data_IF_842341979330
#
_entry.id   IF_842341979330
#
_cell.length_a   1.000
_cell.length_b   1.000
_cell.length_c   1.000
_cell.angle_alpha   90.00
_cell.angle_beta   90.00
_cell.angle_gamma   90.00
#
_symmetry.space_group_name_H-M   'P 1'
#
loop_
_entity.id
_entity.type
_entity.pdbx_description
1 polymer ?
#
# COMPACT_ATOMS: atom_id res chain seq x y z
N UNK A 1 -2.64 -14.50 22.06
CA UNK A 1 -2.92 -13.05 21.62
C UNK A 1 -1.90 -13.30 19.91
N UNK A 2 -1.23 -14.24 19.66
CA UNK A 2 -0.68 -14.22 18.07
C UNK A 2 -2.40 -15.01 17.51
N UNK A 3 -2.64 -15.46 18.14
CA UNK A 3 -4.44 -16.18 16.94
C UNK A 3 -4.76 -14.78 16.87
N UNK A 4 -5.22 -13.97 17.43
CA UNK A 4 -6.11 -12.70 17.47
C UNK A 4 -5.46 -12.05 16.58
N UNK A 5 -4.17 -11.60 16.02
CA UNK A 5 -3.55 -10.91 15.35
C UNK A 5 -3.50 -11.43 13.99
N UNK A 6 -3.24 -12.73 14.05
CA UNK A 6 -3.15 -13.54 12.55
C UNK A 6 -4.84 -13.55 11.94
N UNK A 7 -5.68 -13.96 13.39
CA UNK A 7 -7.36 -13.69 12.84
C UNK A 7 -7.35 -11.95 11.53
N UNK A 8 -7.06 -11.09 12.63
CA UNK A 8 -7.02 -9.79 12.12
C UNK A 8 -6.59 -9.72 10.72
N UNK A 9 -5.14 -10.51 10.62
CA UNK A 9 -4.49 -9.79 9.20
C UNK A 9 -5.00 -11.05 8.16
N UNK A 10 -5.75 -11.90 8.41
CA UNK A 10 -6.54 -12.62 7.42
C UNK A 10 -7.75 -12.42 7.16
N UNK A 11 -8.54 -12.08 8.15
CA UNK A 11 -9.69 -11.53 7.93
C UNK A 11 -9.89 -10.10 7.44
N UNK A 12 -8.99 -9.00 7.05
CA UNK A 12 -8.79 -7.42 6.94
C UNK A 12 -8.20 -8.09 4.92
N UNK A 13 -7.04 -9.10 5.20
CA UNK A 13 -6.84 -9.23 3.65
C UNK A 13 -7.42 -9.64 2.91
N UNK A 14 -8.87 -10.88 3.03
CA UNK A 14 -9.62 -11.06 2.41
C UNK A 14 -10.89 -10.03 2.22
N UNK A 15 -10.95 -9.88 2.93
CA UNK A 15 -11.80 -8.50 2.80
C UNK A 15 -11.45 -7.56 1.84
N UNK A 16 -10.31 -7.29 1.97
CA UNK A 16 -9.53 -6.35 0.48
C UNK A 16 -9.51 -7.49 -0.64
N UNK A 17 -9.31 -8.55 -0.72
CA UNK A 17 -9.35 -9.21 -2.24
C UNK A 17 -10.83 -9.17 -2.45
N UNK A 18 -11.90 -9.39 -1.46
CA UNK A 18 -13.00 -10.07 -1.68
C UNK A 18 -13.99 -7.92 -2.11
N UNK A 19 -13.27 -7.35 -1.91
CA UNK A 19 -13.60 -5.74 -2.33
C UNK A 19 -12.87 -5.52 -3.68
N UNK A 20 -11.62 -5.94 -3.76
CA UNK A 20 -10.99 -5.57 -4.81
C UNK A 20 -11.86 -6.57 -5.69
N UNK A 21 -12.43 -7.78 -5.43
CA UNK A 21 -12.56 -8.48 -6.66
C UNK A 21 -14.44 -8.26 -7.03
N UNK A 22 -15.15 -7.49 -6.65
CA UNK A 22 -16.41 -7.05 -6.60
C UNK A 22 -15.92 -5.38 -6.69
N UNK A 23 -14.86 -4.96 -6.97
CA UNK A 23 -14.73 -3.82 -7.59
C UNK A 23 -14.11 -3.67 -9.20
N UNK A 24 -15.27 -4.31 -10.01
CA UNK A 24 -14.91 -4.53 -11.11
C UNK A 24 -16.51 -4.30 -11.85
N UNK A 25 -16.72 -3.80 -13.60
CA UNK A 25 -17.63 -4.09 -13.86
C UNK A 25 -18.69 -5.72 -14.14
N UNK A 26 -19.92 -5.72 -13.71
CA UNK A 26 -20.73 -6.68 -13.33
C UNK A 26 -22.06 -6.83 -14.19
N UNK A 27 -22.26 -5.45 -15.02
CA UNK A 27 -23.12 -5.19 -15.99
C UNK A 27 -24.22 -4.80 -15.63
N UNK A 28 -23.96 -3.79 -14.57
CA UNK A 28 -24.82 -2.43 -14.06
C UNK A 28 -23.80 -1.34 -14.04
N UNK A 29 -23.95 -0.01 -14.23
CA UNK A 29 -23.40 1.10 -14.10
C UNK A 29 -23.38 1.50 -12.55
N UNK A 30 -23.43 0.56 -11.91
CA UNK A 30 -23.62 1.05 -10.45
C UNK A 30 -22.69 0.27 -9.64
N UNK A 31 -21.35 0.79 -8.79
CA UNK A 31 -20.44 0.01 -8.21
C UNK A 31 -21.31 0.02 -6.75
N UNK A 32 -21.33 -1.67 -6.41
CA UNK A 32 -21.46 -1.95 -4.97
C UNK A 32 -20.37 -1.02 -3.91
N UNK A 33 -20.07 -1.86 -2.88
CA UNK A 33 -18.63 -1.68 -2.08
C UNK A 33 -17.28 -1.25 -2.65
N UNK A 34 -16.86 -0.56 -3.33
CA UNK A 34 -15.60 -0.57 -3.88
C UNK A 34 -14.27 -0.78 -2.77
N UNK A 35 -13.28 -0.99 -3.58
CA UNK A 35 -12.22 -1.45 -2.53
C UNK A 35 -11.66 -0.14 -2.12
N UNK A 36 -12.33 1.30 -3.01
CA UNK A 36 -11.60 2.30 -2.12
C UNK A 36 -11.81 2.83 -0.63
N UNK A 37 -12.55 1.87 -0.28
CA UNK A 37 -12.96 2.50 1.37
C UNK A 37 -11.39 1.71 1.95
N UNK A 38 -10.55 1.25 1.43
CA UNK A 38 -9.37 1.16 2.34
C UNK A 38 -8.41 2.30 1.80
N UNK A 39 -8.76 3.06 0.80
CA UNK A 39 -7.94 4.21 0.51
C UNK A 39 -8.58 5.69 1.49
N UNK A 40 -9.80 5.39 1.43
CA UNK A 40 -10.35 6.35 2.75
C UNK A 40 -10.05 6.81 4.03
N UNK A 41 -9.35 5.45 4.35
CA UNK A 41 -8.71 5.12 5.68
C UNK A 41 -7.56 5.34 5.50
N UNK A 42 -7.22 5.92 4.66
CA UNK A 42 -5.76 6.62 4.85
C UNK A 42 -4.93 7.35 4.63
N UNK A 43 -4.25 8.11 5.76
CA UNK A 43 -4.13 9.48 6.86
C UNK A 43 -2.58 9.79 5.59
N UNK A 44 -2.15 9.02 4.76
CA UNK A 44 -1.59 10.08 4.23
C UNK A 44 -2.17 10.52 2.90
N UNK A 45 -2.90 9.98 2.23
CA UNK A 45 -3.66 10.11 1.03
C UNK A 45 -4.44 11.44 1.36
N UNK A 46 -5.12 11.48 2.69
CA UNK A 46 -6.08 12.32 2.63
C UNK A 46 -5.17 13.42 3.41
N UNK A 47 -3.68 13.65 3.97
CA UNK A 47 -2.97 14.30 3.79
C UNK A 47 -2.32 15.11 2.99
N UNK A 48 -1.92 14.25 1.90
CA UNK A 48 -1.22 14.47 0.49
C UNK A 48 -2.16 14.96 -0.17
N UNK A 49 -3.35 14.40 -0.91
CA UNK A 49 -4.68 15.47 -1.30
C UNK A 49 -4.85 16.78 -0.81
N UNK A 50 -5.08 17.11 0.26
CA UNK A 50 -5.03 18.19 1.67
C UNK A 50 -4.09 19.38 0.44
N UNK A 51 -3.19 18.97 0.72
CA UNK A 51 -1.81 19.60 0.73
C UNK A 51 -2.22 20.12 -0.81
N UNK A 52 -1.99 19.08 -1.82
CA UNK A 52 -1.99 19.18 -3.07
C UNK A 52 -2.99 20.00 -3.69
N UNK A 53 -4.06 19.49 -3.85
CA UNK A 53 -5.29 19.82 -4.24
C UNK A 53 -6.02 21.54 -3.50
N UNK A 54 -5.99 21.52 -1.88
CA UNK A 54 -6.35 22.33 -1.26
C UNK A 54 -8.13 21.86 -1.27
N UNK A 55 -8.55 20.83 -1.18
CA UNK A 55 -9.92 20.38 -0.94
C UNK A 55 -10.42 18.98 -0.65
N UNK A 56 -10.75 19.31 1.11
CA UNK A 56 -10.84 17.63 1.82
C UNK A 56 -12.40 17.33 1.65
N UNK A 57 -12.55 15.77 1.37
CA UNK A 57 -13.56 14.91 1.23
C UNK A 57 -13.82 14.71 2.20
N UNK A 58 -14.97 14.76 2.58
CA UNK A 58 -15.82 14.29 3.65
C UNK A 58 -15.84 12.49 3.60
N UNK A 59 -15.38 11.86 2.79
CA UNK A 59 -14.65 10.65 2.97
C UNK A 59 -13.24 10.69 3.71
N UNK A 60 -12.41 11.31 3.61
CA UNK A 60 -11.39 10.92 4.66
C UNK A 60 -11.53 11.34 6.05
N UNK A 61 -12.48 11.46 6.58
CA UNK A 61 -12.92 11.89 7.68
C UNK A 61 -12.44 9.88 8.29
N UNK A 62 -12.42 9.14 7.63
CA UNK A 62 -12.30 7.70 7.99
C UNK A 62 -10.71 7.51 8.30
N UNK A 63 -10.09 8.25 8.03
CA UNK A 63 -8.40 8.51 7.66
C UNK A 63 -8.45 8.96 9.50
N UNK A 64 -9.23 10.10 9.95
CA UNK A 64 -8.90 10.45 11.52
C UNK A 64 -9.67 9.78 12.11
N UNK A 65 -10.05 8.63 11.88
CA UNK A 65 -10.18 7.18 12.99
C UNK A 65 -9.03 6.65 13.01
N UNK A 66 -7.95 6.07 12.09
CA UNK A 66 -6.68 5.65 12.46
C UNK A 66 -5.90 6.37 12.85
N UNK A 67 -5.63 7.97 12.83
CA UNK A 67 -5.04 9.01 13.51
C UNK A 67 -5.43 8.86 14.89
N UNK A 68 -6.53 8.49 15.49
CA UNK A 68 -6.73 8.69 16.84
C UNK A 68 -6.43 7.28 17.19
N UNK A 69 -6.68 6.48 16.73
CA UNK A 69 -6.37 5.01 17.02
C UNK A 69 -4.90 4.70 17.18
N UNK A 70 -4.19 5.71 16.34
CA UNK A 70 -2.88 5.68 16.25
C UNK A 70 -2.31 6.14 17.62
N UNK A 71 -2.58 7.03 17.81
CA UNK A 71 -2.76 7.78 19.27
C UNK A 71 -3.06 7.01 20.51
N UNK A 72 -3.48 6.42 20.59
CA UNK A 72 -3.69 5.17 21.44
C UNK A 72 -2.95 3.94 21.56
N UNK A 73 -2.72 3.28 20.62
CA UNK A 73 -1.62 1.97 20.39
C UNK A 73 -0.71 2.27 19.06
N UNK A 74 -0.54 3.52 19.27
CA UNK A 74 0.85 3.45 17.93
C UNK A 74 0.81 3.35 16.79
N UNK A 75 1.88 2.55 15.82
CA UNK A 75 1.51 2.59 14.70
C UNK A 75 0.47 0.59 14.22
N UNK A 76 -0.33 0.23 14.67
CA UNK A 76 -1.43 -0.54 14.70
C UNK A 76 -1.74 -1.13 13.30
N UNK A 77 -2.21 -0.17 12.59
CA UNK A 77 -2.29 -0.45 11.68
C UNK A 77 -1.56 -1.06 10.34
N UNK A 78 -0.56 -1.00 10.34
CA UNK A 78 0.50 -1.24 9.40
C UNK A 78 0.54 -2.92 9.83
N UNK A 79 0.42 -3.36 11.17
CA UNK A 79 0.48 -4.42 11.98
C UNK A 79 -0.43 -5.63 11.57
N UNK A 80 -1.52 -4.75 11.66
CA UNK A 80 -2.70 -5.75 11.90
C UNK A 80 -3.83 -5.78 10.82
N UNK A 81 -3.77 -4.40 9.82
CA UNK A 81 -4.94 -4.10 9.22
C UNK A 81 -4.44 -3.90 7.70
N UNK A 82 -3.13 -3.46 7.94
CA UNK A 82 -2.55 -2.95 6.09
C UNK A 82 -2.52 -4.07 5.36
N UNK A 83 -3.24 -4.44 4.47
CA UNK A 83 -2.84 -5.86 3.22
C UNK A 83 -1.41 -5.88 2.92
N UNK A 84 -0.73 -4.96 2.51
CA UNK A 84 0.33 -4.81 2.18
C UNK A 84 1.39 -5.26 3.27
N UNK A 85 1.02 -5.17 4.65
CA UNK A 85 2.09 -5.27 5.59
C UNK A 85 1.39 -7.08 5.56
N UNK A 86 0.00 -8.18 5.75
CA UNK A 86 -0.08 -8.98 5.62
C UNK A 86 0.97 -9.44 4.83
N UNK A 87 1.02 -9.29 3.19
CA UNK A 87 1.64 -9.77 2.31
C UNK A 87 2.91 -10.33 2.43
N UNK A 88 3.84 -9.05 3.15
CA UNK A 88 5.12 -8.89 3.80
C UNK A 88 5.75 -9.76 4.80
N UNK A 89 4.43 -10.32 6.06
CA UNK A 89 4.56 -10.97 6.55
C UNK A 89 4.46 -12.33 5.90
N UNK A 90 3.60 -12.98 5.27
CA UNK A 90 3.92 -14.01 4.46
C UNK A 90 4.71 -14.41 3.64
N UNK A 91 5.68 -14.02 3.08
CA UNK A 91 6.78 -13.93 2.08
C UNK A 91 7.78 -13.93 3.52
N UNK A 92 8.06 -12.49 4.27
CA UNK A 92 8.71 -13.15 5.53
C UNK A 92 8.62 -14.24 6.23
N UNK A 93 7.39 -14.69 6.16
CA UNK A 93 7.90 -16.35 6.80
C UNK A 93 8.84 -17.63 6.05
N UNK A 94 8.62 -17.58 4.51
CA UNK A 94 8.90 -18.08 3.81
C UNK A 94 10.87 -17.97 4.04
N UNK A 95 11.43 -16.74 3.92
CA UNK A 95 12.73 -16.42 4.75
C UNK A 95 13.53 -17.14 5.68
N UNK A 96 12.27 -17.08 6.99
CA UNK A 96 12.59 -18.47 8.39
C UNK A 96 12.92 -19.43 8.24
N UNK A 97 12.01 -20.03 7.49
CA UNK A 97 12.45 -21.41 6.66
C UNK A 97 13.45 -21.52 6.13
N UNK A 98 13.66 -21.25 5.12
CA UNK A 98 14.69 -21.22 4.15
C UNK A 98 16.18 -20.59 4.76
N UNK A 99 16.08 -19.86 5.42
CA UNK A 99 17.34 -19.27 6.48
C UNK A 99 17.84 -19.95 7.66
N UNK A 100 19.07 -20.81 8.10
CA UNK A 100 18.69 -21.09 9.44
C UNK A 100 19.23 -20.27 10.42
N UNK A 101 18.79 -20.63 11.57
CA UNK A 101 18.59 -19.41 12.81
C UNK A 101 19.69 -19.23 13.32
N UNK A 102 20.94 -19.14 12.78
CA UNK A 102 22.20 -19.21 13.11
C UNK A 102 23.10 -18.04 13.02
N UNK A 103 22.66 -17.36 11.76
CA UNK A 103 23.91 -16.42 11.17
C UNK A 103 23.51 -14.89 11.12
N UNK A 104 22.55 -14.35 11.86
CA UNK A 104 22.17 -13.09 11.84
C UNK A 104 21.78 -12.54 13.20
N UNK A 105 22.45 -12.13 13.97
CA UNK A 105 22.10 -11.62 15.06
C UNK A 105 21.85 -10.59 15.13
N UNK A 106 20.52 -9.68 14.90
CA UNK A 106 19.88 -8.84 15.34
C UNK A 106 20.45 -7.12 14.95
N UNK A 107 21.24 -7.41 13.88
CA UNK A 107 21.60 -6.00 13.24
C UNK A 107 21.06 -5.83 11.59
N UNK A 108 19.71 -5.50 11.51
CA UNK A 108 19.87 -5.07 10.30
C UNK A 108 20.29 -3.73 9.76
N UNK A 109 20.86 -3.24 8.43
CA UNK A 109 21.24 -1.73 8.22
C UNK A 109 19.90 -0.93 8.44
N UNK A 110 20.53 0.53 8.99
CA UNK A 110 20.53 1.62 9.07
C UNK A 110 19.77 2.08 8.23
N UNK A 111 18.79 2.05 7.19
CA UNK A 111 18.25 2.30 6.59
C UNK A 111 17.24 3.26 6.97
N UNK A 112 16.97 3.01 8.26
CA UNK A 112 15.09 3.55 9.16
C UNK A 112 15.12 4.84 8.55
N UNK A 113 15.93 5.89 8.61
CA UNK A 113 15.88 7.55 8.24
C UNK A 113 15.13 7.69 6.61
N UNK A 114 15.20 6.91 6.01
CA UNK A 114 14.38 6.89 4.43
C UNK A 114 13.48 7.13 4.13
N UNK A 115 12.10 6.27 5.04
CA UNK A 115 11.23 6.57 5.05
C UNK A 115 10.69 7.78 5.12
N UNK A 116 11.57 8.42 6.30
CA UNK A 116 11.33 9.97 7.05
C UNK A 116 11.85 11.27 5.40
N UNK A 117 12.88 10.83 5.00
CA UNK A 117 13.10 11.22 3.54
C UNK A 117 11.98 11.35 3.01
N UNK A 118 11.77 9.98 2.32
CA UNK A 118 10.25 9.98 1.81
C UNK A 118 9.51 10.52 2.02
N UNK A 119 8.56 10.53 3.53
CA UNK A 119 7.66 11.54 3.59
C UNK A 119 8.33 13.05 3.57
N UNK A 120 9.17 13.61 3.53
CA UNK A 120 9.57 14.80 3.83
C UNK A 120 9.32 15.28 2.03
N UNK A 121 10.19 14.24 1.41
CA UNK A 121 9.67 14.54 -0.41
C UNK A 121 8.00 14.32 -0.59
N UNK A 122 7.20 13.70 0.01
CA UNK A 122 6.20 13.60 -0.70
C UNK A 122 5.64 14.57 0.43
N UNK A 123 5.68 15.35 0.88
CA UNK A 123 4.71 16.34 1.49
C UNK A 123 5.23 18.07 0.60
N UNK A 124 6.88 17.88 0.82
CA UNK A 124 6.87 18.95 -0.33
C UNK A 124 6.77 19.05 -2.02
N UNK A 125 6.29 17.73 -2.59
CA UNK A 125 5.95 17.43 -3.59
C UNK A 125 4.14 17.68 -3.64
N UNK A 126 3.55 17.72 -2.47
CA UNK A 126 2.39 17.98 -2.49
C UNK A 126 2.02 19.33 -2.40
N UNK A 127 2.81 20.02 -1.45
CA UNK A 127 2.64 21.42 -1.23
C UNK A 127 2.82 22.40 -2.79
N UNK A 128 3.92 21.64 -3.81
CA UNK A 128 4.10 22.00 -5.30
C UNK A 128 2.72 21.37 -6.18
N UNK A 129 2.18 21.34 -5.60
CA UNK A 129 0.74 20.52 -6.68
C UNK A 129 1.33 19.31 -7.19
N UNK A 130 1.96 18.33 -6.73
CA UNK A 130 2.54 17.46 -7.01
C UNK A 130 1.78 15.95 -6.12
N UNK A 131 0.98 15.55 -6.63
CA UNK A 131 0.52 14.10 -6.06
C UNK A 131 1.11 13.11 -5.63
N UNK A 132 2.07 12.75 -5.50
CA UNK A 132 2.85 11.53 -5.58
C UNK A 132 2.93 10.18 -4.23
N UNK A 133 1.61 10.38 -4.07
CA UNK A 133 1.26 9.48 -3.05
C UNK A 133 1.18 7.90 -3.47
N UNK A 134 0.62 8.01 -4.68
CA UNK A 134 0.95 6.34 -6.10
C UNK A 134 1.73 5.78 -5.95
N UNK A 135 2.74 6.64 -5.61
CA UNK A 135 3.98 5.79 -5.92
C UNK A 135 4.43 5.11 -4.49
N UNK A 136 4.23 5.51 -3.51
CA UNK A 136 5.12 5.20 -1.81
C UNK A 136 4.36 4.85 -1.26
N UNK A 137 2.62 4.85 -1.35
CA UNK A 137 1.36 4.30 -0.45
C UNK A 137 1.17 2.69 -0.33
N UNK A 138 1.51 2.10 0.29
CA UNK A 138 1.10 0.67 0.29
C UNK A 138 0.10 0.71 -0.53
N UNK A 139 -1.04 0.88 -0.22
CA UNK A 139 -2.51 0.63 -0.24
C UNK A 139 -2.85 1.00 -1.53
N UNK A 140 -2.48 2.22 -2.48
CA UNK A 140 -2.37 2.68 -3.82
C UNK A 140 -1.30 1.77 -4.76
N UNK A 141 0.14 1.16 -4.06
CA UNK A 141 1.16 0.67 -4.85
C UNK A 141 0.38 -0.85 -4.76
N UNK A 142 -0.49 -1.36 -3.85
CA UNK A 142 -0.93 -2.86 -3.73
C UNK A 142 -2.18 -2.82 -4.32
N UNK A 143 -3.04 -1.94 -4.76
CA UNK A 143 -4.15 -1.91 -5.10
C UNK A 143 -3.83 -2.03 -7.44
N UNK A 144 -3.08 -1.42 -7.36
CA UNK A 144 -2.67 -0.86 -8.97
C UNK A 144 -1.72 -1.79 -9.02
N UNK A 145 -0.83 -2.20 -8.56
CA UNK A 145 -0.12 -3.84 -8.73
C UNK A 145 -1.24 -4.91 -9.06
N UNK A 146 -2.07 -5.07 -8.28
CA UNK A 146 -2.82 -6.35 -8.66
C UNK A 146 -3.47 -5.45 -9.79
N UNK A 147 -4.54 -4.79 -9.74
CA UNK A 147 -5.15 -4.02 -10.99
C UNK A 147 -4.13 -4.85 -12.35
N UNK A 148 -3.11 -4.14 -12.77
CA UNK A 148 -2.26 -3.79 -13.62
C UNK A 148 -1.19 -4.98 -14.29
N UNK A 149 -0.56 -5.67 -13.17
CA UNK A 149 0.43 -6.57 -13.07
C UNK A 149 -0.46 -7.84 -12.65
N UNK A 150 -1.47 -8.06 -12.04
CA UNK A 150 -1.59 -9.25 -11.83
C UNK A 150 -3.50 -9.80 -12.25
N UNK A 151 -3.78 -9.01 -12.22
CA UNK A 151 -5.26 -9.41 -12.79
C UNK A 151 -5.44 -9.57 -13.85
N UNK A 152 -4.86 -9.15 -14.98
CA UNK A 152 -4.33 -9.85 -16.11
C UNK A 152 -4.05 -11.23 -16.49
N UNK A 153 -2.96 -11.31 -15.79
CA UNK A 153 -2.49 -12.12 -15.67
C UNK A 153 -3.34 -13.62 -15.15
N UNK A 154 -4.07 -13.45 -13.93
CA UNK A 154 -4.98 -14.24 -13.42
C UNK A 154 -6.04 -14.76 -13.96
N UNK A 155 -6.97 -13.89 -14.52
CA UNK A 155 -8.16 -13.87 -15.53
C UNK A 155 -7.60 -14.78 -17.24
N UNK A 156 -6.78 -14.42 -17.53
CA UNK A 156 -5.75 -14.95 -18.70
C UNK A 156 -5.48 -16.74 -18.08
N UNK A 157 -5.13 -16.62 -17.23
CA UNK A 157 -4.53 -18.28 -16.92
C UNK A 157 -5.55 -18.53 -16.89
N UNK A 158 -6.94 -18.24 -15.88
CA UNK A 158 -7.87 -18.90 -15.45
C UNK A 158 -8.80 -19.25 -16.81
N UNK A 159 -8.96 -18.23 -17.48
CA UNK A 159 -9.74 -18.76 -18.97
C UNK A 159 -8.99 -20.38 -19.38
N UNK A 160 -7.78 -19.69 -19.94
CA UNK A 160 -6.88 -20.44 -20.51
C UNK A 160 -7.13 -22.37 -20.02
N UNK A 161 -6.73 -22.34 -18.61
CA UNK A 161 -7.05 -23.79 -17.61
C UNK A 161 -8.57 -24.23 -17.91
N UNK A 162 -9.85 -23.15 -17.77
CA UNK A 162 -10.91 -23.68 -17.85
C UNK A 162 -11.00 -23.83 -19.48
N UNK A 163 -10.74 -23.63 -20.30
CA UNK A 163 -10.90 -23.69 -21.99
C UNK A 163 -10.10 -25.39 -22.29
N UNK A 164 -8.63 -25.46 -21.38
CA UNK A 164 -8.16 -26.46 -21.62
C UNK A 164 -9.25 -27.90 -21.23
N UNK A 165 -9.47 -27.31 -19.97
CA UNK A 165 -10.55 -28.80 -19.09
C UNK A 165 -11.98 -28.55 -20.54
N UNK A 166 -12.15 -28.14 -20.92
CA UNK A 166 -13.22 -27.50 -21.50
C UNK A 166 -12.72 -28.47 -22.75
N UNK A 167 -11.77 -28.69 -23.76
CA UNK A 167 -11.33 -29.10 -24.61
C UNK A 167 -10.74 -30.96 -24.69
N UNK A 168 -10.94 -30.94 -23.34
CA UNK A 168 -10.23 -32.79 -23.17
C UNK A 168 -11.80 -33.53 -23.50
N UNK A 169 -12.75 -32.95 -23.93
CA UNK A 169 -14.45 -33.54 -24.84
C UNK A 169 -14.78 -34.49 -23.10
N UNK A 170 -14.25 -34.69 -22.20
CA UNK A 170 -14.71 -35.36 -21.11
C UNK A 170 -15.60 -35.05 -20.42
N UNK A 171 -17.01 -35.93 -20.97
CA UNK A 171 -18.40 -35.05 -20.68
C UNK A 171 -18.85 -35.10 -19.40
N UNK A 172 -18.18 -35.06 -18.01
CA UNK A 172 -18.23 -35.38 -16.65
C UNK A 172 -17.34 -33.99 -16.68
N UNK A 173 -16.36 -33.76 -17.32
CA UNK A 173 -15.37 -32.73 -17.08
C UNK A 173 -15.94 -31.35 -17.58
N UNK A 174 -16.08 -31.28 -19.14
CA UNK A 174 -16.76 -30.18 -19.30
C UNK A 174 -18.09 -29.69 -19.06
N UNK A 175 -18.64 -30.74 -18.47
CA UNK A 175 -19.80 -29.97 -17.76
C UNK A 175 -19.18 -29.30 -15.97
N UNK A 176 -18.48 -29.60 -15.31
CA UNK A 176 -17.62 -29.16 -14.55
C UNK A 176 -17.13 -27.63 -14.87
N UNK A 177 -16.49 -28.08 -16.04
CA UNK A 177 -15.90 -26.52 -16.45
C UNK A 177 -16.81 -25.37 -16.87
N UNK A 178 -18.07 -25.87 -16.99
CA UNK A 178 -19.50 -24.90 -17.51
C UNK A 178 -19.96 -24.56 -16.50
N UNK A 179 -19.89 -25.38 -15.74
CA UNK A 179 -20.24 -24.83 -14.13
C UNK A 179 -19.50 -23.98 -13.75
N UNK A 180 -18.34 -24.43 -13.18
CA UNK A 180 -16.91 -23.27 -13.07
C UNK A 180 -16.92 -22.30 -13.85
N UNK A 181 -17.57 -22.13 -14.99
CA UNK A 181 -16.97 -20.85 -15.62
C UNK A 181 -18.16 -20.11 -15.76
N UNK A 182 -19.59 -20.41 -15.23
CA UNK A 182 -20.37 -19.69 -14.92
C UNK A 182 -20.39 -19.03 -13.63
N UNK A 183 -20.05 -20.03 -12.85
CA UNK A 183 -19.83 -19.43 -11.08
C UNK A 183 -18.84 -18.71 -11.60
N UNK A 184 -17.49 -18.50 -11.84
CA UNK A 184 -16.27 -17.75 -11.76
C UNK A 184 -16.84 -16.43 -12.63
N UNK A 185 -17.47 -16.27 -13.73
CA UNK A 185 -18.08 -14.81 -14.88
C UNK A 185 -18.78 -14.22 -13.73
N UNK A 186 -19.73 -14.55 -12.79
CA UNK A 186 -20.62 -13.63 -12.01
C UNK A 186 -19.30 -13.44 -10.93
N UNK A 187 -18.61 -13.79 -10.58
CA UNK A 187 -17.21 -13.64 -9.20
C UNK A 187 -16.17 -12.82 -9.83
N UNK A 188 -15.28 -13.97 -10.42
CA UNK A 188 -13.62 -13.25 -10.18
C UNK A 188 -13.45 -12.99 -11.41
N UNK A 189 -14.28 -13.43 -13.10
CA UNK A 189 -13.27 -13.22 -14.06
C UNK A 189 -14.20 -12.37 -14.79
N UNK A 190 -13.86 -10.76 -15.16
CA UNK A 190 -14.16 -9.87 -15.88
C UNK A 190 -15.03 -9.83 -17.46
N UNK A 191 -15.93 -9.55 -17.02
CA UNK A 191 -16.62 -9.31 -18.44
C UNK A 191 -16.04 -9.20 -19.76
N UNK A 192 -14.67 -8.48 -19.76
CA UNK A 192 -13.74 -8.76 -20.71
C UNK A 192 -12.40 -8.81 -20.37
N UNK A 193 -11.39 -9.28 -21.19
CA UNK A 193 -10.16 -9.65 -20.65
C UNK A 193 -9.54 -8.26 -20.49
N UNK A 194 -8.93 -8.12 -19.73
CA UNK A 194 -8.25 -6.32 -19.36
C UNK A 194 -6.49 -6.45 -20.22
N UNK A 195 -6.65 -5.46 -21.11
CA UNK A 195 -4.81 -5.44 -21.25
C UNK A 195 -4.26 -4.31 -20.96
N UNK A 196 -2.99 -4.69 -20.42
CA UNK A 196 -2.46 -3.28 -20.26
C UNK A 196 -1.08 -3.20 -20.69
N UNK A 197 -0.79 -1.94 -21.19
CA UNK A 197 0.38 -1.61 -21.51
C UNK A 197 1.97 -2.16 -20.77
N UNK A 198 1.45 -1.78 -19.76
CA UNK A 198 2.54 -1.99 -18.55
C UNK A 198 2.82 -3.23 -17.55
N UNK A 199 1.35 -4.33 -17.79
CA UNK A 199 1.57 -5.12 -17.27
C UNK A 199 2.60 -5.91 -16.65
N UNK A 200 3.27 -6.48 -17.47
CA UNK A 200 4.87 -6.79 -16.87
C UNK A 200 5.57 -5.90 -16.02
N UNK A 201 5.92 -4.63 -16.40
CA UNK A 201 6.64 -3.68 -15.84
C UNK A 201 6.05 -3.71 -14.45
N UNK A 202 5.33 -3.28 -14.23
CA UNK A 202 4.55 -3.16 -12.77
C UNK A 202 4.32 -4.29 -11.82
N UNK A 203 4.10 -5.29 -12.54
CA UNK A 203 3.91 -6.66 -11.73
C UNK A 203 5.92 -7.17 -11.31
N UNK A 204 6.64 -6.94 -12.17
CA UNK A 204 7.47 -7.15 -11.61
C UNK A 204 8.53 -6.64 -10.71
N UNK A 205 8.07 -5.12 -10.77
CA UNK A 205 8.34 -4.31 -9.52
C UNK A 205 7.60 -4.41 -8.48
N UNK A 206 6.57 -4.62 -8.22
CA UNK A 206 5.62 -5.03 -7.10
C UNK A 206 6.26 -6.45 -6.34
N UNK A 207 6.61 -7.68 -7.36
CA UNK A 207 7.40 -8.89 -6.77
C UNK A 207 8.67 -8.70 -6.48
N UNK A 208 9.60 -7.54 -6.76
CA UNK A 208 10.53 -7.36 -6.46
C UNK A 208 10.71 -7.16 -5.01
N UNK A 209 9.66 -5.98 -4.66
CA UNK A 209 9.71 -5.25 -3.27
C UNK A 209 8.81 -6.24 -2.74
N UNK A 210 8.13 -7.18 -2.82
CA UNK A 210 7.55 -8.03 -2.18
C UNK A 210 8.87 -9.27 -1.98
N UNK A 211 9.73 -9.43 -2.55
CA UNK A 211 10.65 -10.22 -2.78
C UNK A 211 12.05 -10.05 -1.74
N UNK A 212 12.26 -8.05 -1.91
CA UNK A 212 12.87 -7.55 -0.30
C UNK A 212 12.86 -8.04 1.19
N UNK A 213 11.19 -8.56 1.07
CA UNK A 213 11.47 -9.09 2.48
C UNK A 213 12.50 -10.34 3.16
N UNK A 214 13.19 -10.83 1.81
CA UNK A 214 13.88 -12.04 2.36
C UNK A 214 15.33 -11.51 2.20
N UNK A 215 15.85 -10.00 2.45
CA UNK A 215 16.80 -9.21 3.01
C UNK A 215 16.59 -8.84 4.07
N UNK A 216 14.96 -8.08 4.80
CA UNK A 216 14.99 -7.84 6.13
C UNK A 216 13.47 -8.21 6.00
N UNK A 217 12.63 -8.83 7.02
CA UNK A 217 11.43 -8.72 7.55
C UNK A 217 10.54 -7.36 7.23
N UNK A 218 9.61 -7.18 6.20
CA UNK A 218 8.80 -6.28 5.84
C UNK A 218 9.17 -4.63 5.91
N UNK A 219 10.41 -5.48 4.59
CA UNK A 219 11.36 -4.20 4.11
C UNK A 219 10.46 -2.53 3.35
N UNK A 220 9.58 -2.75 3.28
CA UNK A 220 8.77 -1.61 2.31
C UNK A 220 8.46 -0.91 3.56
N UNK A 221 8.02 -1.73 4.57
CA UNK A 221 7.10 -0.79 5.63
C UNK A 221 8.38 -0.43 6.92
N UNK A 222 9.61 -0.57 6.82
CA UNK A 222 10.19 0.24 7.48
C UNK A 222 11.20 0.62 6.88
N UNK A 223 11.33 1.07 5.69
CA UNK A 223 12.68 1.51 4.70
C UNK A 223 11.99 3.16 3.84
N UNK A 224 10.95 2.13 3.04
CA UNK A 224 10.37 2.86 2.10
C UNK A 224 9.12 3.61 2.15
N UNK A 225 8.20 2.68 3.14
CA UNK A 225 6.71 3.27 3.54
C UNK A 225 6.27 4.88 3.86
N UNK A 226 6.24 5.84 3.42
CA UNK A 226 5.96 7.31 3.85
C UNK A 226 4.84 7.34 4.90
N UNK A 227 3.56 5.86 5.04
CA UNK A 227 2.58 5.94 5.38
C UNK A 227 2.93 5.74 6.95
N UNK A 228 4.20 4.36 6.80
CA UNK A 228 4.51 4.08 7.68
C UNK A 228 5.95 5.02 8.81
N UNK A 229 6.01 5.81 8.08
CA UNK A 229 6.84 6.97 9.08
C UNK A 229 5.96 7.82 9.71
N UNK A 230 4.95 7.98 8.70
CA UNK A 230 3.73 9.01 9.53
C UNK A 230 3.34 9.13 10.59
N UNK A 231 2.46 7.34 10.58
CA UNK A 231 1.97 6.73 11.73
C UNK A 231 3.03 6.79 12.84
N UNK A 232 4.55 6.40 12.16
CA UNK A 232 5.37 6.41 13.54
C UNK A 232 5.74 7.45 14.23
N UNK A 233 5.68 8.83 13.21
CA UNK A 233 5.80 10.14 13.79
C UNK A 233 4.54 10.35 14.92
N UNK A 234 3.45 10.13 14.29
CA UNK A 234 2.09 10.28 15.21
C UNK A 234 2.26 9.30 16.47
N UNK A 235 2.92 7.86 16.09
CA UNK A 235 3.13 7.16 17.47
C UNK A 235 3.75 7.76 18.35
N UNK A 236 4.87 8.32 17.85
CA UNK A 236 5.92 9.10 19.43
C UNK A 236 4.70 10.30 20.46
N UNK A 237 3.64 10.62 20.13
CA UNK A 237 2.85 10.93 21.13
C UNK A 237 1.81 9.60 21.60
N UNK A 238 2.49 8.61 21.74
CA UNK A 238 1.21 7.48 21.92
C UNK A 238 1.24 7.72 23.46
N UNK A 239 0.07 7.86 24.09
CA UNK A 239 -0.66 7.79 25.38
C UNK A 239 -1.22 6.66 26.48
N UNK A 240 -1.12 5.43 25.76
CA UNK A 240 -1.43 4.20 25.86
C UNK A 240 -0.65 2.77 25.88
N UNK A 241 -1.09 1.78 24.73
CA UNK A 241 -0.45 0.49 25.34
C UNK A 241 0.91 0.63 24.53
N UNK A 242 1.75 0.52 25.79
CA UNK A 242 3.38 0.61 25.36
C UNK A 242 3.52 -0.70 26.00
N UNK A 243 4.69 -1.17 25.13
CA UNK A 243 5.21 -2.40 25.52
C UNK A 243 6.96 -2.07 26.65
N UNK A 244 6.30 -2.32 27.66
CA UNK A 244 7.64 -2.66 28.80
C UNK A 244 8.44 -3.84 28.86
N UNK A 245 9.84 -3.37 28.92
CA UNK A 245 10.81 -4.35 29.56
C UNK A 245 10.89 -4.48 30.96
N UNK A 246 10.75 -5.70 31.42
CA UNK A 246 10.88 -5.92 32.90
C UNK A 246 12.41 -6.49 33.25
N UNK A 247 12.92 -5.55 33.81
CA UNK A 247 14.31 -6.31 33.86
C UNK A 247 14.68 -7.01 34.81
N UNK A 248 14.03 -7.12 36.03
CA UNK A 248 14.02 -8.14 37.13
C UNK A 248 14.14 -9.45 36.19
N UNK A 249 12.76 -10.04 35.39
CA UNK A 249 12.80 -10.66 34.74
C UNK A 249 13.43 -10.93 33.64
N UNK A 250 14.31 -10.21 33.30
CA UNK A 250 14.96 -10.52 31.75
C UNK A 250 16.27 -11.27 32.27
N UNK A 251 16.45 -12.43 31.74
CA UNK A 251 17.73 -12.95 30.68
C UNK A 251 18.43 -12.48 29.96
N UNK A 252 18.24 -11.67 29.40
CA UNK A 252 19.21 -11.16 28.50
C UNK A 252 19.21 -12.08 26.68
N UNK A 253 18.29 -12.92 27.05
CA UNK A 253 18.28 -13.85 26.02
C UNK A 253 18.62 -13.55 24.47
N UNK A 254 17.70 -12.33 23.98
CA UNK A 254 17.83 -11.09 23.03
C UNK A 254 16.61 -12.23 21.91
N UNK A 255 16.11 -13.06 22.08
CA UNK A 255 14.76 -13.60 21.34
C UNK A 255 13.95 -12.55 20.67
N UNK A 256 13.24 -11.69 21.89
CA UNK A 256 12.76 -10.28 21.56
C UNK A 256 13.01 -9.67 20.10
N UNK A 257 14.57 -9.14 20.24
CA UNK A 257 15.41 -7.90 19.39
C UNK A 257 15.16 -9.00 17.88
N UNK A 258 15.49 -10.44 18.22
CA UNK A 258 15.81 -10.88 16.44
C UNK A 258 14.03 -11.65 16.18
N UNK A 259 12.96 -11.75 16.62
CA UNK A 259 11.55 -11.60 16.52
C UNK A 259 11.00 -10.10 16.34
N UNK A 260 11.67 -9.38 16.09
CA UNK A 260 11.05 -7.62 16.16
C UNK A 260 11.13 -7.22 14.63
N UNK A 261 10.39 -7.49 13.87
CA UNK A 261 9.75 -7.48 12.73
C UNK A 261 9.55 -5.56 12.20
N UNK A 262 8.98 -4.78 13.29
CA UNK A 262 9.52 -3.59 13.25
C UNK A 262 10.84 -2.75 13.80
N UNK A 263 12.05 -3.52 13.99
CA UNK A 263 13.20 -3.07 14.47
C UNK A 263 13.35 -2.07 15.68
N UNK A 264 11.81 -2.04 16.46
CA UNK A 264 12.00 -1.21 17.62
C UNK A 264 12.77 -1.83 18.48
N UNK A 265 14.02 -2.60 18.99
CA UNK A 265 14.78 -2.68 19.91
C UNK A 265 13.99 -3.32 21.38
N UNK A 266 13.24 -4.30 21.66
CA UNK A 266 12.76 -4.48 22.88
C UNK A 266 13.89 -4.58 23.82
N UNK A 267 15.36 -4.12 23.65
CA UNK A 267 16.44 -4.57 24.56
C UNK A 267 17.56 -4.51 24.01
N UNK A 268 18.24 -3.33 24.54
CA UNK A 268 18.72 -3.43 26.74
C UNK A 268 17.13 -2.36 26.60
N UNK A 269 17.13 -2.46 28.03
CA UNK A 269 15.99 -1.58 28.54
C UNK A 269 16.28 0.16 28.24
N UNK A 270 15.61 1.14 27.47
CA UNK A 270 15.58 2.29 27.24
C UNK A 270 15.73 2.42 25.20
N UNK A 271 16.39 1.46 25.50
CA UNK A 271 16.78 1.20 23.64
C UNK A 271 15.56 1.31 22.73
N UNK A 272 13.96 1.43 23.16
CA UNK A 272 12.82 0.74 22.41
C UNK A 272 12.45 2.00 21.68
N UNK A 273 12.46 1.93 19.91
CA UNK A 273 12.02 2.87 19.52
C UNK A 273 10.33 2.76 19.16
N UNK A 274 9.77 3.64 19.68
CA UNK A 274 8.20 3.62 19.69
C UNK A 274 7.54 4.00 18.01
N UNK A 275 8.38 4.97 17.56
CA UNK A 275 8.08 5.29 16.02
C UNK A 275 8.01 4.14 15.35
N UNK A 276 9.02 2.84 15.30
CA UNK A 276 9.33 1.76 14.53
C UNK A 276 8.48 0.24 14.99
N UNK A 277 7.86 0.60 16.42
CA UNK A 277 6.62 -0.60 16.81
C UNK A 277 5.42 -0.42 16.12
N UNK A 278 5.49 -2.15 15.52
CA UNK A 278 4.17 -2.38 14.64
C UNK A 278 2.93 -2.41 15.57
N UNK A 279 3.35 -2.52 16.94
CA UNK A 279 2.27 -3.09 18.17
C UNK A 279 1.84 -4.27 17.89
N UNK A 280 2.82 -5.62 17.49
CA UNK A 280 2.54 -6.37 16.70
C UNK A 280 2.65 -7.73 17.68
N UNK A 281 3.74 -7.52 18.73
CA UNK A 281 3.39 -8.44 20.09
C UNK A 281 4.29 -9.48 20.02
N UNK A 282 5.33 -9.61 18.78
CA UNK A 282 6.28 -10.99 18.54
C UNK A 282 7.15 -11.27 19.91
N UNK A 283 7.33 -10.05 20.28
CA UNK A 283 8.51 -9.48 21.40
C UNK A 283 7.83 -10.21 22.68
N UNK A 284 6.80 -10.68 22.88
CA UNK A 284 5.95 -10.80 24.00
C UNK A 284 5.70 -12.28 23.84
N UNK A 285 5.07 -12.76 22.64
CA UNK A 285 4.84 -14.24 22.50
C UNK A 285 6.66 -14.95 22.18
N UNK A 286 7.81 -14.58 21.93
CA UNK A 286 8.66 -15.36 22.40
C UNK A 286 10.05 -15.14 23.48
N UNK A 287 9.25 -14.60 23.98
CA UNK A 287 9.79 -14.11 25.73
C UNK A 287 9.31 -15.99 26.66
N UNK A 288 10.38 -16.47 27.13
CA UNK A 288 10.72 -17.48 27.38
C UNK A 288 10.38 -17.19 29.18
N UNK A 289 10.93 -16.19 29.46
CA UNK A 289 10.40 -15.61 31.17
C UNK A 289 9.01 -14.42 31.24
N UNK A 290 8.49 -14.13 29.95
CA UNK A 290 7.21 -12.99 30.16
C UNK A 290 7.96 -11.92 30.87
N UNK A 291 8.86 -11.30 30.54
CA UNK A 291 9.73 -10.23 31.16
C UNK A 291 9.09 -9.18 30.67
N UNK A 292 8.23 -9.57 28.82
CA UNK A 292 7.55 -8.32 28.06
C UNK A 292 6.04 -7.92 28.37
N UNK A 293 6.04 -6.70 28.88
CA UNK A 293 4.67 -6.62 28.72
C UNK A 293 3.84 -5.14 28.33
N UNK A 294 2.76 -5.22 28.12
CA UNK A 294 2.11 -4.27 27.52
C UNK A 294 1.31 -3.46 28.78
N UNK A 295 1.65 -2.23 28.68
CA UNK A 295 1.64 -0.83 30.03
C UNK A 295 0.72 -0.10 30.03
N UNK A 296 -0.49 0.30 30.35
CA UNK A 296 -0.92 1.79 29.73
C UNK A 296 -0.01 2.86 30.60
N UNK A 297 0.65 3.35 29.95
CA UNK A 297 1.24 4.49 30.48
C UNK A 297 1.35 6.09 29.82
N UNK A 298 0.89 6.73 30.95
CA UNK A 298 1.31 8.55 30.16
C UNK A 298 2.47 8.89 30.01
N UNK A 299 3.36 8.38 30.79
CA UNK A 299 4.99 8.67 30.08
C UNK A 299 5.20 8.47 29.02
N UNK A 300 6.13 10.24 28.45
CA UNK A 300 6.12 9.96 26.90
C UNK A 300 7.57 9.05 26.69
N UNK A 301 7.52 8.68 25.72
CA UNK A 301 7.90 7.45 24.93
C UNK A 301 9.80 8.25 24.97
N UNK A 302 11.02 7.46 25.33
CA UNK A 302 11.86 7.42 24.74
C UNK A 302 11.68 6.96 23.36
N UNK A 303 12.24 8.14 23.05
CA UNK A 303 12.22 8.48 21.57
C UNK A 303 13.80 7.61 20.64
N UNK A 304 14.04 6.31 21.14
CA UNK A 304 14.74 4.78 20.44
C UNK A 304 15.16 5.97 19.27
N UNK A 305 16.17 6.56 19.29
CA UNK A 305 16.86 7.07 18.14
C UNK A 305 16.97 6.62 16.70
N UNK A 306 16.31 7.72 16.13
CA UNK A 306 16.11 7.79 15.17
C UNK A 306 17.39 8.93 14.48
N UNK A 307 18.32 8.75 15.13
CA UNK A 307 19.18 10.21 15.04
C UNK A 307 18.69 11.06 13.23
N UNK A 308 17.54 11.64 12.81
CA UNK A 308 17.55 12.45 12.43
C UNK A 308 18.73 13.51 12.15
N UNK A 309 19.85 13.26 11.85
CA UNK A 309 20.90 13.88 11.65
C UNK A 309 20.54 15.37 10.87
N UNK A 310 20.34 16.76 12.02
CA UNK A 310 19.83 17.65 11.51
C UNK A 310 19.95 18.52 9.84
N UNK A 311 21.64 17.57 9.55
CA UNK A 311 21.98 18.02 8.41
C UNK A 311 21.45 17.43 7.18
N UNK A 312 21.01 16.20 7.37
CA UNK A 312 20.51 15.23 6.18
C UNK A 312 18.91 15.60 6.52
N UNK A 313 18.43 15.99 7.33
CA UNK A 313 17.01 16.51 6.98
C UNK A 313 16.80 17.54 6.26
N UNK A 314 18.03 18.69 6.75
CA UNK A 314 17.85 19.91 5.93
C UNK A 314 18.22 19.86 4.30
N UNK A 315 19.28 19.05 4.01
CA UNK A 315 19.71 18.47 2.54
C UNK A 315 18.82 17.98 2.48
N UNK A 316 17.90 16.67 2.54
CA UNK A 316 16.56 16.58 1.87
C UNK A 316 15.42 16.83 1.86
N UNK A 317 15.06 18.01 2.84
CA UNK A 317 14.29 19.39 2.52
C UNK A 317 14.71 19.87 1.43
N UNK A 318 16.08 20.47 1.02
CA UNK A 318 16.59 21.00 0.64
C UNK A 318 16.54 20.97 -0.65
N UNK A 319 16.99 19.60 -0.81
CA UNK A 319 17.41 18.62 -2.19
C UNK A 319 15.43 18.45 -2.59
N UNK A 320 14.76 18.50 -1.83
CA UNK A 320 13.01 18.24 -2.29
C UNK A 320 12.20 19.47 -3.18
N UNK A 321 13.12 20.63 -1.98
CA UNK A 321 12.43 21.74 -2.77
C UNK A 321 13.41 22.42 -4.17
N UNK A 322 14.27 22.06 -4.25
CA UNK A 322 14.96 22.36 -5.28
C UNK A 322 14.27 20.95 -6.41
N UNK A 323 14.51 20.27 -6.17
CA UNK A 323 13.98 19.35 -7.17
C UNK A 323 12.82 19.28 -7.65
N UNK A 324 11.72 19.46 -6.84
CA UNK A 324 9.92 19.26 -7.34
C UNK A 324 9.96 20.32 -8.47
N UNK A 325 10.08 21.42 -8.10
CA UNK A 325 9.72 22.64 -9.11
C UNK A 325 10.71 22.42 -9.85
N UNK A 326 11.70 21.89 -10.04
CA UNK A 326 12.88 21.53 -11.69
C UNK A 326 11.98 20.90 -12.15
N UNK A 327 11.05 19.45 -11.92
CA UNK A 327 10.51 18.43 -12.51
C UNK A 327 9.63 18.97 -13.22
N UNK A 328 8.71 19.95 -12.00
CA UNK A 328 7.24 20.29 -12.54
C UNK A 328 7.50 21.24 -13.25
N UNK A 329 8.52 22.14 -13.37
CA UNK A 329 8.82 23.44 -14.72
C UNK A 329 9.25 22.83 -16.06
N UNK A 330 10.19 21.39 -16.01
CA UNK A 330 10.70 20.69 -17.02
C UNK A 330 9.37 19.67 -17.51
N UNK A 331 8.47 19.18 -16.82
CA UNK A 331 7.24 18.61 -17.36
C UNK A 331 6.03 19.19 -17.73
N UNK A 332 5.63 20.38 -18.00
CA UNK A 332 5.00 21.61 -18.17
C UNK A 332 4.86 21.49 -19.21
N UNK A 333 5.60 21.41 -20.26
CA UNK A 333 5.26 21.52 -22.02
C UNK A 333 4.27 19.90 -22.35
N UNK A 334 4.57 19.13 -21.64
CA UNK A 334 4.11 17.69 -21.86
C UNK A 334 2.56 17.57 -21.42
N UNK A 335 1.70 18.61 -20.44
CA UNK A 335 0.54 18.49 -20.04
C UNK A 335 -0.38 19.11 -20.94
N UNK A 336 0.15 19.65 -21.61
CA UNK A 336 -0.34 20.02 -23.47
C UNK A 336 -0.85 19.44 -24.78
N UNK A 337 -0.34 18.14 -24.00
CA UNK A 337 -0.25 16.91 -25.25
C UNK A 337 -2.00 16.85 -25.77
N UNK A 338 -2.24 17.44 -27.10
CA UNK A 338 -3.50 16.95 -27.24
C UNK A 338 -4.42 15.46 -27.39
N UNK A 339 -3.40 14.55 -27.48
CA UNK A 339 -3.76 13.24 -27.53
C UNK A 339 -3.36 12.61 -25.80
N UNK A 340 -3.77 13.85 -25.09
CA UNK A 340 -3.22 12.92 -23.33
C UNK A 340 -5.35 13.40 -23.18
N UNK A 341 -6.11 12.60 -23.15
CA UNK A 341 -7.48 12.36 -23.13
C UNK A 341 -7.78 11.77 -21.72
N UNK A 342 -8.02 12.21 -20.66
CA UNK A 342 -8.37 12.09 -19.75
C UNK A 342 -10.24 11.62 -19.70
N UNK A 343 -10.53 10.22 -18.69
CA UNK A 343 -11.63 9.90 -18.55
C UNK A 343 -12.76 10.97 -18.40
N UNK A 344 -13.71 10.87 -19.18
CA UNK A 344 -15.15 11.63 -18.73
C UNK A 344 -15.09 12.16 -17.01
N UNK A 345 -15.68 13.13 -16.63
CA UNK A 345 -15.31 13.59 -15.43
C UNK A 345 -14.27 14.17 -14.87
N UNK A 346 -13.10 14.30 -15.57
CA UNK A 346 -11.77 14.82 -15.07
C UNK A 346 -11.73 15.93 -15.11
N UNK A 347 -11.03 16.63 -14.44
CA UNK A 347 -10.79 17.70 -14.30
C UNK A 347 -9.94 18.33 -14.90
N UNK A 348 -9.57 19.58 -14.93
CA UNK A 348 -8.27 20.00 -16.27
C UNK A 348 -6.74 19.41 -15.29
N UNK A 349 -5.87 19.18 -16.36
CA UNK A 349 -5.38 18.10 -16.53
C UNK A 349 -4.22 19.22 -15.26
N UNK A 350 -3.92 20.18 -14.84
CA UNK A 350 -2.93 20.12 -13.80
C UNK A 350 -3.76 20.23 -12.57
N UNK A 351 -4.91 20.32 -11.93
CA UNK A 351 -5.62 20.04 -11.43
C UNK A 351 -6.00 18.92 -11.22
N UNK A 352 -6.07 17.80 -12.02
CA UNK A 352 -6.04 16.19 -12.70
C UNK A 352 -4.84 15.55 -11.48
N UNK A 353 -3.87 15.90 -11.76
CA UNK A 353 -2.51 15.92 -11.23
C UNK A 353 -2.28 15.93 -9.93
N UNK A 354 -3.15 16.82 -9.42
CA UNK A 354 -2.58 17.62 -7.75
C UNK A 354 -3.73 16.58 -7.14
N UNK A 355 -4.81 16.11 -7.39
CA UNK A 355 -5.99 15.09 -7.39
C UNK A 355 -5.49 13.76 -7.03
N UNK A 356 -4.87 13.51 -8.33
CA UNK A 356 -4.86 11.98 -8.58
C UNK A 356 -3.93 11.33 -8.35
N UNK A 357 -4.19 9.99 -7.70
CA UNK A 357 -3.33 9.43 -6.10
C UNK A 357 -3.13 8.20 -6.95
N UNK A 358 -2.82 7.62 -8.30
CA UNK A 358 -2.50 6.76 -9.30
C UNK A 358 -2.61 5.26 -8.63
N UNK A 359 -3.95 5.16 -8.16
CA UNK A 359 -4.42 3.77 -7.75
C UNK A 359 -4.57 3.00 -8.81
N UNK A 360 -5.02 3.13 -9.63
CA UNK A 360 -5.48 2.66 -11.01
C UNK A 360 -7.04 1.80 -11.12
N UNK A 361 -7.82 1.95 -10.24
CA UNK A 361 -9.26 2.18 -9.74
C UNK A 361 -9.99 2.16 -11.04
N UNK A 362 -10.12 3.26 -11.59
CA UNK A 362 -10.56 3.92 -12.74
C UNK A 362 -10.10 3.10 -14.01
N UNK A 363 -8.97 2.27 -14.11
CA UNK A 363 -8.42 2.01 -15.41
C UNK A 363 -9.07 -0.03 -14.99
N UNK A 364 -9.16 -0.29 -13.80
CA UNK A 364 -9.65 -1.61 -13.39
C UNK A 364 -11.30 -1.72 -13.86
N UNK A 365 -12.07 -0.53 -13.56
CA UNK A 365 -13.91 -0.68 -13.79
C UNK A 365 -13.99 -0.29 -15.11
N UNK A 366 -13.17 0.02 -15.97
CA UNK A 366 -13.33 0.84 -17.83
C UNK A 366 -13.57 -0.68 -18.28
N UNK A 367 -15.07 -0.64 -18.58
CA UNK A 367 -15.51 -1.94 -19.43
C UNK A 367 -14.97 -2.29 -20.57
N UNK A 368 -14.37 -1.03 -21.33
CA UNK A 368 -13.37 -1.57 -22.65
C UNK A 368 -12.38 -1.23 -22.65
N UNK A 369 -12.05 -1.17 -21.63
CA UNK A 369 -10.12 -1.31 -21.37
C UNK A 369 -9.73 -0.39 -22.26
N UNK A 370 -10.09 0.74 -22.33
CA UNK A 370 -10.04 2.16 -23.04
C UNK A 370 -8.98 2.98 -21.83
N UNK A 371 -9.00 2.69 -20.97
CA UNK A 371 -7.92 3.36 -20.14
C UNK A 371 -7.27 2.55 -19.46
N UNK A 372 -5.51 2.93 -20.03
CA UNK A 372 -4.40 2.78 -19.38
C UNK A 372 -3.38 3.67 -19.29
N UNK A 373 -2.57 2.99 -18.45
CA UNK A 373 -1.53 3.54 -17.48
C UNK A 373 -0.95 4.57 -18.76
N UNK A 374 -0.52 5.80 -18.78
CA UNK A 374 0.82 6.42 -19.22
C UNK A 374 2.27 6.25 -18.33
N UNK A 375 3.00 6.37 -19.26
CA UNK A 375 4.48 6.03 -19.15
C UNK A 375 4.84 7.53 -18.96
N UNK A 376 5.09 8.42 -20.13
CA UNK A 376 6.13 9.34 -20.55
C UNK A 376 4.99 10.39 -20.92
N UNK A 377 3.73 10.09 -21.68
CA UNK A 377 3.02 10.99 -22.33
C UNK A 377 2.41 12.25 -21.18
N UNK A 378 1.77 12.27 -20.17
CA UNK A 378 1.73 13.00 -19.13
C UNK A 378 2.43 13.59 -18.39
N UNK A 379 4.25 13.77 -18.89
CA UNK A 379 4.98 14.04 -17.98
C UNK A 379 5.54 13.03 -16.91
N UNK A 380 6.65 13.39 -15.86
CA UNK A 380 7.19 12.23 -15.00
C UNK A 380 5.86 12.49 -13.92
N UNK A 381 5.15 14.01 -13.98
CA UNK A 381 4.53 13.99 -12.36
C UNK A 381 2.83 12.99 -13.07
N UNK A 382 2.79 12.58 -14.19
CA UNK A 382 1.84 12.09 -14.71
C UNK A 382 1.82 10.11 -14.97
N UNK A 383 3.24 10.21 -14.40
CA UNK A 383 3.45 8.91 -14.31
C UNK A 383 2.49 7.98 -14.13
N UNK A 384 2.03 6.97 -14.64
CA UNK A 384 0.50 5.70 -14.03
C UNK A 384 -0.57 6.53 -14.02
N UNK A 385 -0.52 7.51 -14.54
CA UNK A 385 -2.01 8.40 -14.42
C UNK A 385 -3.12 7.46 -15.50
N UNK A 386 -4.31 7.57 -15.73
CA UNK A 386 -5.13 7.05 -16.81
C UNK A 386 -5.32 7.60 -17.84
N UNK A 387 -5.20 7.53 -18.88
CA UNK A 387 -4.93 8.12 -20.46
C UNK A 387 -6.02 7.44 -21.06
N UNK A 388 -7.00 7.72 -21.60
CA UNK A 388 -7.91 7.04 -22.92
C UNK A 388 -7.13 6.87 -24.12
N UNK A 389 -7.50 5.56 -24.60
CA UNK A 389 -6.86 5.25 -25.82
C UNK A 389 -7.95 4.69 -26.83
N UNK A 390 -8.71 5.25 -27.43
CA UNK A 390 -9.81 5.30 -28.03
C UNK A 390 -9.66 3.52 -29.35
N UNK A 391 -8.61 3.57 -29.13
CA UNK A 391 -8.15 2.23 -30.55
C UNK A 391 -8.15 1.14 -29.58
N UNK A 392 -7.92 0.97 -28.24
CA UNK A 392 -8.12 -0.28 -27.86
C UNK A 392 -9.30 -0.20 -27.17
N UNK A 393 -9.92 0.98 -26.76
CA UNK A 393 -11.76 1.05 -26.34
C UNK A 393 -12.30 2.20 -26.11
N UNK A 394 -13.57 2.36 -26.61
CA UNK A 394 -14.39 3.88 -26.40
C UNK A 394 -14.55 3.66 -25.39
N UNK A 395 -15.18 5.42 -24.86
CA UNK A 395 -16.07 5.39 -23.53
C UNK A 395 -16.81 5.26 -23.69
N UNK A 396 -18.27 4.60 -23.00
CA UNK A 396 -19.71 4.12 -23.18
C UNK A 396 -20.44 5.53 -22.21
N UNK A 397 -21.17 5.99 -23.25
CA UNK A 397 -21.86 6.92 -23.41
C UNK A 397 -22.85 7.08 -21.85
N UNK A 398 -23.06 6.08 -21.05
CA UNK A 398 -24.10 6.10 -20.55
C UNK A 398 -22.82 5.43 -18.35
N UNK A 399 -21.63 5.72 -18.87
CA UNK A 399 -20.94 4.69 -18.13
C UNK A 399 -20.39 5.55 -17.11
N UNK A 400 -20.50 5.68 -15.89
CA UNK A 400 -19.71 6.78 -14.66
C UNK A 400 -18.97 5.66 -13.84
N UNK A 401 -18.50 4.71 -13.95
CA UNK A 401 -18.14 3.85 -13.14
C UNK A 401 -16.61 3.90 -12.46
N UNK A 402 -16.15 4.97 -13.15
CA UNK A 402 -14.67 5.63 -13.04
C UNK A 402 -14.31 6.71 -12.12
N UNK A 403 -15.37 7.59 -12.33
CA UNK A 403 -15.91 8.41 -11.00
C UNK A 403 -16.64 8.02 -9.98
N UNK A 404 -17.30 7.18 -10.12
CA UNK A 404 -17.80 6.67 -8.73
C UNK A 404 -16.49 5.62 -7.73
N UNK A 405 -15.82 5.09 -8.57
CA UNK A 405 -14.69 4.22 -7.44
C UNK A 405 -13.25 5.41 -7.23
N UNK A 406 -13.28 6.43 -8.11
CA UNK A 406 -12.16 7.74 -7.42
C UNK A 406 -12.05 7.99 -6.44
N UNK A 407 -11.09 7.88 -5.49
CA UNK A 407 -11.04 8.23 -4.09
C UNK A 407 -10.77 9.93 -4.07
N UNK A 408 -10.54 10.34 -5.01
CA UNK A 408 -9.83 11.67 -5.83
C UNK A 408 -11.14 12.56 -5.77
N UNK A 409 -12.61 11.99 -6.58
CA UNK A 409 -13.21 13.06 -7.51
C UNK A 409 -12.93 12.71 -8.32
#
# INVERSE_FOLDING_TARGET
MKNLRRLSQIAFLLLFIVLFIQTQYRGTNELGLPVKLFLDFDPLIALVSLLASHTLRLAFVFSLFIVTATLFFGRFFCGWVCPLGTLNTIIGYFRMKALSPGKNEGRYPSLRPIKYYILVFVIVAAIFGWNSSGFFDPISLTIRSLTIGYNPVAIKITASILQGIYNTGIPGLSRAADTAYTALSGSLLAFEQPVFRQTIFIGMIFTAILLLNLVAPRFWCRYLCPLGALLGLLGRWQIGARVVLDEEKCISCRKCVVSCQGDASPFPAGAWGSMECLTCQNCKDVCPVGAIEIKWTREKSSTGNVDLERRWLLAGLVGAVAAVPAVTASTSSKRLDPLLIRPPGAVAENEFLERCIKCGECMKVCLTNGLQPTLTEAGLEGLWTPILVPRLGYCEYNCNLCSQVCPTG
#
